data_IF_926935597211
#
_entry.id   IF_926935597211
#
_cell.length_a   1.000
_cell.length_b   1.000
_cell.length_c   1.000
_cell.angle_alpha   90.00
_cell.angle_beta   90.00
_cell.angle_gamma   90.00
#
_symmetry.space_group_name_H-M   'P 1'
#
loop_
_entity.id
_entity.type
_entity.pdbx_description
1 polymer ?
#
# COMPACT_ATOMS: atom_id res chain seq x y z
N UNK A 1 -14.70 66.88 2.84
CA UNK A 1 -15.28 66.10 1.58
C UNK A 1 -15.29 65.01 0.93
N UNK A 2 -13.80 63.83 1.60
CA UNK A 2 -14.17 62.46 1.44
C UNK A 2 -15.73 61.75 1.67
N UNK A 3 -16.03 62.03 3.13
CA UNK A 3 -17.42 61.41 3.74
C UNK A 3 -18.15 61.53 3.39
N UNK A 4 -18.73 62.53 2.52
CA UNK A 4 -19.73 62.97 1.60
C UNK A 4 -19.75 62.67 -0.02
N UNK A 5 -18.39 62.25 -0.11
CA UNK A 5 -18.25 61.42 -1.52
C UNK A 5 -18.57 59.95 -1.23
N UNK A 6 -18.33 59.41 -0.04
CA UNK A 6 -18.69 57.94 0.17
C UNK A 6 -20.08 57.73 0.57
N UNK A 7 -20.72 58.48 1.56
CA UNK A 7 -22.02 58.70 1.54
C UNK A 7 -22.72 58.53 0.00
N UNK A 8 -22.78 59.41 -1.00
CA UNK A 8 -23.05 59.68 -1.60
C UNK A 8 -23.53 57.99 -2.79
N UNK A 9 -22.10 57.55 -2.81
CA UNK A 9 -21.43 56.48 -3.16
C UNK A 9 -22.61 55.16 -3.05
N UNK A 10 -22.87 55.23 -1.23
CA UNK A 10 -23.65 54.58 -0.97
C UNK A 10 -25.08 54.35 -1.19
N UNK A 11 -25.43 55.37 -1.29
CA UNK A 11 -26.88 55.72 -1.80
C UNK A 11 -27.18 55.47 -3.14
N UNK A 12 -26.32 55.00 -4.24
CA UNK A 12 -26.34 54.83 -5.62
C UNK A 12 -26.41 53.14 -5.89
N UNK A 13 -26.55 52.18 -4.66
CA UNK A 13 -26.02 50.98 -4.73
C UNK A 13 -27.55 50.37 -4.48
N UNK A 14 -28.55 50.64 -5.01
CA UNK A 14 -30.22 50.36 -4.64
C UNK A 14 -30.24 49.01 -5.74
N UNK A 15 -30.03 47.81 -5.50
CA UNK A 15 -30.37 46.73 -6.17
C UNK A 15 -31.66 46.47 -7.26
N UNK A 16 -31.29 46.62 -8.54
CA UNK A 16 -31.79 46.58 -9.87
C UNK A 16 -32.76 45.37 -9.48
N UNK A 17 -33.82 44.99 -9.37
CA UNK A 17 -34.69 43.69 -8.82
C UNK A 17 -35.25 43.76 -11.02
N UNK A 18 -34.95 42.76 -11.85
CA UNK A 18 -35.37 42.57 -12.89
C UNK A 18 -36.79 41.80 -12.88
N UNK A 19 -37.93 42.14 -12.45
CA UNK A 19 -39.03 41.44 -12.72
C UNK A 19 -39.89 40.58 -14.41
N UNK A 20 -39.55 39.79 -14.40
CA UNK A 20 -40.32 39.12 -15.59
C UNK A 20 -41.75 38.70 -15.71
N UNK A 21 -42.64 39.60 -16.56
CA UNK A 21 -44.25 39.24 -16.47
C UNK A 21 -44.17 38.16 -17.41
N UNK A 22 -45.12 37.31 -16.85
CA UNK A 22 -46.02 36.25 -17.88
C UNK A 22 -47.46 36.47 -17.94
N UNK A 23 -47.43 36.53 -19.46
CA UNK A 23 -49.04 36.76 -19.50
C UNK A 23 -49.56 36.00 -20.84
N UNK A 24 -50.85 34.80 -21.02
CA UNK A 24 -51.24 34.46 -22.50
C UNK A 24 -51.82 35.43 -23.01
N UNK A 25 -51.58 35.31 -24.27
CA UNK A 25 -52.38 36.12 -25.29
C UNK A 25 -53.92 35.76 -25.67
N UNK A 26 -54.91 36.68 -26.30
CA UNK A 26 -55.80 35.97 -26.58
C UNK A 26 -56.15 34.38 -28.08
N UNK A 27 -55.14 33.68 -28.64
CA UNK A 27 -54.46 32.93 -29.02
C UNK A 27 -53.92 31.50 -28.21
N UNK A 28 -54.13 31.64 -26.84
CA UNK A 28 -53.56 31.26 -26.00
C UNK A 28 -52.22 30.72 -26.10
N UNK A 29 -51.15 31.59 -26.71
CA UNK A 29 -49.75 31.33 -26.48
C UNK A 29 -49.50 31.68 -25.69
N UNK A 30 -48.05 31.67 -24.56
CA UNK A 30 -47.70 31.97 -23.58
C UNK A 30 -46.48 33.09 -23.98
N UNK A 31 -46.33 34.49 -23.32
CA UNK A 31 -45.50 35.53 -23.77
C UNK A 31 -45.09 35.93 -22.50
N UNK A 32 -43.69 36.43 -22.63
CA UNK A 32 -42.88 36.59 -21.64
C UNK A 32 -41.95 38.35 -22.00
N UNK A 33 -42.64 38.97 -21.11
CA UNK A 33 -41.62 40.55 -21.24
C UNK A 33 -41.43 41.42 -19.94
N UNK A 34 -40.22 42.26 -20.10
CA UNK A 34 -39.75 42.75 -19.50
C UNK A 34 -40.15 44.15 -19.49
N UNK A 35 -41.92 45.00 -19.43
CA UNK A 35 -41.58 45.86 -19.77
C UNK A 35 -43.61 45.64 -19.32
N UNK A 36 -43.91 46.46 -18.11
CA UNK A 36 -45.49 46.23 -17.65
C UNK A 36 -46.30 47.20 -18.53
N UNK A 37 -47.21 46.49 -19.04
CA UNK A 37 -48.60 47.26 -19.68
C UNK A 37 -49.34 47.90 -18.39
N UNK A 38 -50.11 49.22 -18.29
CA UNK A 38 -50.51 49.82 -17.41
C UNK A 38 -51.91 49.28 -17.13
N UNK A 39 -52.72 48.93 -16.00
CA UNK A 39 -54.14 48.77 -16.14
C UNK A 39 -54.61 47.42 -15.54
N UNK A 40 -53.54 46.64 -14.91
CA UNK A 40 -54.60 45.18 -14.14
C UNK A 40 -54.12 45.25 -13.08
N UNK A 41 -55.36 44.62 -11.95
CA UNK A 41 -55.61 44.44 -10.85
C UNK A 41 -54.77 43.51 -10.59
N UNK A 42 -53.56 43.00 -9.82
CA UNK A 42 -53.04 41.57 -9.77
C UNK A 42 -53.93 41.64 -8.15
N UNK A 43 -54.35 40.58 -7.35
CA UNK A 43 -54.55 40.02 -6.53
C UNK A 43 -53.29 39.26 -6.08
N UNK A 44 -53.25 38.89 -4.78
CA UNK A 44 -51.80 38.61 -4.17
C UNK A 44 -52.42 36.73 -4.31
N UNK A 45 -51.87 35.73 -4.73
CA UNK A 45 -51.73 34.74 -4.67
C UNK A 45 -50.27 34.29 -3.46
N UNK A 46 -50.71 33.63 -2.38
CA UNK A 46 -49.62 32.71 -1.38
C UNK A 46 -49.83 31.51 -1.90
N UNK A 47 -48.54 30.76 -2.43
CA UNK A 47 -48.35 29.63 -2.72
C UNK A 47 -48.09 28.81 -1.46
N UNK A 48 -48.72 27.63 -1.61
CA UNK A 48 -47.90 26.58 -0.30
C UNK A 48 -46.77 26.09 -0.93
N UNK A 49 -46.20 25.71 0.80
CA UNK A 49 -44.79 25.43 0.38
C UNK A 49 -44.65 24.37 -0.15
N UNK A 50 -43.34 23.73 -0.89
CA UNK A 50 -43.15 23.00 -1.79
C UNK A 50 -43.02 21.79 -0.90
N UNK A 51 -43.57 20.42 -1.03
CA UNK A 51 -42.77 19.26 -1.01
C UNK A 51 -41.68 19.02 -1.10
N UNK A 52 -40.55 18.97 -0.25
CA UNK A 52 -39.25 18.51 -0.04
C UNK A 52 -39.49 16.88 0.22
N UNK A 53 -38.65 15.99 -0.41
CA UNK A 53 -38.56 14.79 0.45
C UNK A 53 -36.72 14.65 0.65
N UNK A 54 -36.54 14.34 1.53
CA UNK A 54 -35.14 14.31 1.83
C UNK A 54 -34.83 12.80 1.17
N UNK A 55 -33.86 12.92 -0.24
CA UNK A 55 -33.60 11.95 -0.79
C UNK A 55 -32.10 11.26 -0.15
N UNK A 56 -32.32 10.31 0.65
CA UNK A 56 -31.20 9.40 1.66
C UNK A 56 -30.77 9.05 0.33
N UNK A 57 -29.03 9.30 0.34
CA UNK A 57 -27.59 8.57 -0.63
C UNK A 57 -27.77 7.38 0.16
N UNK A 58 -27.94 6.31 -1.34
CA UNK A 58 -27.79 4.72 -0.18
C UNK A 58 -26.30 4.95 0.29
N UNK A 59 -25.73 4.35 1.41
CA UNK A 59 -24.77 3.81 1.75
C UNK A 59 -23.32 3.22 0.27
N UNK A 60 -22.28 3.58 0.43
CA UNK A 60 -21.72 2.98 -0.83
C UNK A 60 -21.50 1.36 -0.72
N UNK A 61 -21.54 0.81 -1.70
CA UNK A 61 -21.00 -0.85 -1.23
C UNK A 61 -20.16 -1.06 -1.03
N UNK A 62 -19.56 -2.34 0.09
CA UNK A 62 -18.64 -2.71 0.80
C UNK A 62 -17.49 -2.94 -0.53
N UNK A 63 -16.17 -2.59 -0.21
CA UNK A 63 -14.77 -3.08 -1.26
C UNK A 63 -14.75 -4.35 -1.97
N UNK A 64 -15.02 -4.46 -2.94
CA UNK A 64 -14.94 -6.29 -3.11
C UNK A 64 -13.31 -6.75 -3.00
N UNK A 65 -13.46 -8.11 -2.23
CA UNK A 65 -12.21 -8.23 -1.95
C UNK A 65 -11.11 -8.18 -2.85
N UNK A 66 -9.81 -7.91 -2.24
CA UNK A 66 -8.49 -8.17 -2.66
C UNK A 66 -7.94 -9.07 -3.54
N UNK A 67 -7.11 -8.84 -4.84
CA UNK A 67 -6.67 -10.35 -5.24
C UNK A 67 -5.86 -11.40 -4.53
N UNK A 68 -5.26 -10.73 -3.61
CA UNK A 68 -4.50 -10.89 -1.96
C UNK A 68 -5.74 -11.97 -1.37
N UNK A 69 -6.69 -11.57 -1.18
CA UNK A 69 -7.94 -12.00 0.19
C UNK A 69 -8.53 -13.14 -0.77
N UNK A 70 -8.56 -13.25 -2.64
CA UNK A 70 -9.18 -14.07 -3.13
C UNK A 70 -8.40 -15.38 -2.98
N UNK A 71 -6.44 -15.19 -3.23
CA UNK A 71 -5.64 -16.20 -2.83
C UNK A 71 -5.76 -16.85 -2.05
N UNK A 72 -5.97 -16.46 -0.52
CA UNK A 72 -5.86 -16.74 0.53
C UNK A 72 -7.24 -17.87 0.55
N UNK A 73 -8.04 -17.97 0.48
CA UNK A 73 -9.39 -18.63 0.16
C UNK A 73 -9.49 -19.83 -0.42
N UNK A 74 -7.95 -19.82 -1.60
CA UNK A 74 -7.85 -20.89 -2.47
C UNK A 74 -6.53 -22.15 -2.18
N UNK A 75 -6.26 -21.64 -1.06
CA UNK A 75 -4.53 -22.12 -0.51
C UNK A 75 -4.56 -23.50 -0.08
N UNK A 76 -4.05 -24.15 -0.72
CA UNK A 76 -3.29 -25.54 -0.53
C UNK A 76 -3.25 -25.96 0.92
N UNK A 77 -2.64 -24.51 1.93
CA UNK A 77 -1.93 -24.81 3.12
C UNK A 77 -2.82 -23.02 3.96
N UNK A 78 -3.44 -24.10 5.71
CA UNK A 78 -3.76 -22.79 5.98
C UNK A 78 -2.61 -21.96 6.67
N UNK A 79 -1.87 -22.41 7.03
CA UNK A 79 -0.55 -22.27 7.50
C UNK A 79 1.05 -21.86 6.45
N UNK A 80 1.82 -21.80 6.53
CA UNK A 80 3.01 -21.36 5.83
C UNK A 80 3.76 -20.06 6.34
N UNK A 81 4.56 -20.55 7.01
CA UNK A 81 5.69 -19.75 7.85
C UNK A 81 6.78 -20.36 7.45
N UNK A 82 7.85 -18.73 7.43
CA UNK A 82 9.25 -19.49 7.79
C UNK A 82 9.54 -18.99 9.57
N UNK A 83 10.12 -20.31 10.56
CA UNK A 83 10.74 -20.85 11.41
C UNK A 83 12.10 -20.27 11.61
N UNK A 84 12.82 -20.30 13.16
CA UNK A 84 14.02 -20.43 13.14
C UNK A 84 15.03 -19.77 11.97
N UNK A 85 14.99 -18.44 11.51
CA UNK A 85 15.79 -17.39 11.90
C UNK A 85 16.34 -17.15 11.90
N UNK A 86 17.77 -17.37 12.57
CA UNK A 86 18.83 -17.34 13.18
C UNK A 86 19.00 -15.38 13.39
N UNK A 87 19.64 -15.19 14.88
CA UNK A 87 19.34 -13.42 14.89
C UNK A 87 20.81 -13.17 14.07
N UNK A 88 20.80 -11.69 14.41
CA UNK A 88 22.24 -11.48 13.73
C UNK A 88 23.63 -11.66 14.41
N UNK A 89 23.69 -11.70 15.76
CA UNK A 89 24.57 -12.14 16.38
C UNK A 89 24.96 -13.41 15.59
N UNK A 90 24.19 -14.75 15.46
CA UNK A 90 24.18 -16.35 15.29
C UNK A 90 24.86 -16.13 13.31
N UNK A 91 23.77 -14.93 12.89
CA UNK A 91 24.24 -15.13 11.26
C UNK A 91 25.80 -14.48 11.07
N UNK A 92 26.38 -13.85 11.78
CA UNK A 92 27.70 -12.64 11.82
C UNK A 92 28.21 -13.93 12.11
N UNK A 93 28.53 -14.94 12.93
CA UNK A 93 29.12 -15.87 13.33
C UNK A 93 29.63 -17.49 11.96
N UNK A 94 28.82 -17.45 11.32
CA UNK A 94 28.00 -18.12 10.50
C UNK A 94 28.41 -18.43 9.02
N UNK A 95 29.23 -17.21 8.75
CA UNK A 95 29.54 -16.73 7.38
C UNK A 95 28.31 -16.54 6.02
N UNK A 96 27.17 -16.58 6.80
CA UNK A 96 25.81 -16.61 6.38
C UNK A 96 25.60 -17.64 5.59
N UNK A 97 26.17 -18.97 6.10
CA UNK A 97 25.63 -20.86 6.14
C UNK A 97 24.54 -20.34 7.26
N UNK A 98 23.26 -21.17 7.06
CA UNK A 98 22.37 -21.02 8.31
C UNK A 98 21.15 -22.21 7.74
N UNK A 99 20.28 -22.84 8.48
CA UNK A 99 19.51 -23.68 8.21
C UNK A 99 17.86 -22.66 9.01
N UNK A 100 17.02 -22.82 7.81
CA UNK A 100 15.62 -22.31 8.44
C UNK A 100 14.37 -23.53 8.18
N UNK A 101 13.92 -23.47 9.13
CA UNK A 101 12.22 -24.21 9.11
C UNK A 101 11.05 -23.85 8.78
N UNK A 102 10.21 -24.57 8.26
CA UNK A 102 9.11 -24.43 7.42
C UNK A 102 7.82 -24.86 8.64
N UNK A 103 6.71 -23.72 9.07
CA UNK A 103 5.66 -24.47 9.60
C UNK A 103 4.89 -24.13 8.48
N UNK A 104 4.04 -25.49 8.53
CA UNK A 104 2.80 -25.99 7.74
C UNK A 104 1.88 -26.30 8.20
N UNK A 105 0.53 -26.03 7.72
CA UNK A 105 -0.67 -26.76 8.17
C UNK A 105 -1.75 -26.71 7.34
N UNK A 106 -1.74 -28.03 6.77
CA UNK A 106 -1.41 -29.32 7.37
C UNK A 106 0.04 -29.83 6.43
N UNK A 107 0.67 -30.70 7.12
CA UNK A 107 1.72 -31.38 7.02
C UNK A 107 1.60 -31.54 5.21
N UNK A 108 3.32 -31.17 4.33
CA UNK A 108 3.16 -31.33 3.24
C UNK A 108 3.04 -32.40 2.65
N UNK A 109 1.80 -32.04 1.43
CA UNK A 109 1.38 -33.16 1.01
C UNK A 109 2.40 -34.05 -0.09
N UNK A 110 2.10 -35.08 -0.77
CA UNK A 110 2.21 -36.05 -1.60
C UNK A 110 2.51 -35.01 -2.88
N UNK A 111 3.97 -35.12 -3.51
CA UNK A 111 3.67 -34.43 -4.78
C UNK A 111 4.33 -32.65 -4.41
N UNK A 112 3.76 -32.48 -3.55
CA UNK A 112 4.33 -31.28 -3.42
C UNK A 112 6.32 -30.89 -2.50
N UNK A 113 6.66 -29.97 -2.94
CA UNK A 113 7.92 -29.68 -2.47
C UNK A 113 7.96 -28.20 -2.11
N UNK A 114 8.68 -27.89 -1.32
CA UNK A 114 9.55 -26.31 -0.68
C UNK A 114 10.35 -25.78 -1.38
N UNK A 115 10.91 -24.62 -1.39
CA UNK A 115 11.46 -24.11 -2.03
C UNK A 115 11.81 -22.43 -1.33
N UNK A 116 12.91 -22.59 -1.09
CA UNK A 116 13.67 -20.95 -0.42
C UNK A 116 13.32 -20.58 -1.73
N UNK A 117 12.78 -18.51 -1.39
CA UNK A 117 12.92 -16.93 -2.17
C UNK A 117 13.84 -16.60 -0.99
N UNK A 118 15.05 -16.56 -1.94
CA UNK A 118 15.85 -14.97 -1.81
C UNK A 118 15.69 -13.80 -2.17
N UNK A 119 15.33 -12.91 -1.51
CA UNK A 119 15.17 -11.62 -2.24
C UNK A 119 14.12 -11.49 -3.57
N UNK A 120 13.29 -12.32 -3.27
CA UNK A 120 12.08 -12.87 -4.34
C UNK A 120 12.33 -13.76 -5.72
N UNK A 121 13.81 -14.55 -5.99
CA UNK A 121 14.20 -15.27 -6.35
C UNK A 121 14.81 -16.61 -6.01
N UNK A 122 13.94 -17.89 -6.68
CA UNK A 122 14.21 -19.06 -6.01
C UNK A 122 15.59 -19.66 -5.95
N UNK A 123 15.85 -19.48 -4.71
CA UNK A 123 16.86 -19.87 -3.83
C UNK A 123 16.80 -21.65 -3.48
N UNK A 124 17.95 -22.53 -3.87
CA UNK A 124 18.24 -23.67 -4.18
C UNK A 124 17.86 -24.61 -4.52
N UNK A 125 17.45 -25.95 -4.40
CA UNK A 125 16.89 -26.71 -4.83
C UNK A 125 15.55 -27.06 -4.04
N UNK A 126 14.28 -27.35 -5.03
CA UNK A 126 13.24 -28.05 -3.94
C UNK A 126 13.34 -29.54 -3.10
N UNK A 127 12.49 -29.12 -1.90
CA UNK A 127 12.38 -30.25 -0.93
C UNK A 127 11.63 -30.09 -0.55
N UNK A 128 11.05 -32.11 -0.28
CA UNK A 128 9.90 -32.56 0.71
C UNK A 128 10.64 -32.14 1.98
N UNK A 129 11.65 -32.20 2.65
CA UNK A 129 11.56 -31.75 4.31
C UNK A 129 11.45 -30.18 4.41
N UNK A 130 10.49 -30.06 5.30
CA UNK A 130 10.57 -28.98 6.31
C UNK A 130 11.53 -28.04 6.79
N UNK A 131 12.86 -28.72 6.68
CA UNK A 131 13.99 -27.74 7.42
C UNK A 131 14.62 -27.53 6.17
N UNK A 132 15.26 -26.23 5.32
CA UNK A 132 15.78 -25.65 3.99
C UNK A 132 16.86 -25.21 4.55
N UNK A 133 18.18 -25.69 4.08
CA UNK A 133 19.43 -24.62 4.25
C UNK A 133 19.84 -23.40 3.58
N UNK A 134 20.30 -22.01 3.47
CA UNK A 134 21.15 -21.32 3.20
C UNK A 134 22.57 -21.19 3.01
N UNK A 135 23.14 -21.47 2.23
CA UNK A 135 24.90 -21.43 2.08
C UNK A 135 25.65 -19.99 1.64
N UNK A 136 26.33 -19.60 2.24
CA UNK A 136 27.17 -18.77 1.82
C UNK A 136 26.26 -17.24 1.29
N UNK A 137 25.21 -16.60 2.48
CA UNK A 137 24.78 -15.34 1.59
C UNK A 137 25.21 -14.19 1.97
N UNK A 138 25.36 -13.68 0.70
CA UNK A 138 25.84 -11.88 0.81
C UNK A 138 25.24 -11.25 1.66
N UNK A 139 26.36 -10.10 2.41
CA UNK A 139 26.42 -9.27 3.44
C UNK A 139 25.14 -8.26 3.01
N UNK A 140 24.60 -7.94 3.79
CA UNK A 140 23.55 -6.80 3.56
C UNK A 140 21.56 -7.23 4.50
N UNK A 141 21.00 -6.45 4.47
CA UNK A 141 19.52 -7.19 4.26
C UNK A 141 19.04 -7.53 3.10
N UNK A 142 18.63 -8.47 3.99
CA UNK A 142 17.79 -9.62 2.52
C UNK A 142 16.04 -9.98 3.11
N UNK A 143 15.59 -10.73 1.97
CA UNK A 143 14.49 -10.76 2.43
C UNK A 143 14.36 -12.73 2.09
N UNK A 144 13.55 -13.17 3.09
CA UNK A 144 13.21 -14.74 2.83
C UNK A 144 11.90 -14.72 3.20
N UNK A 145 11.47 -16.27 1.83
CA UNK A 145 9.92 -16.55 1.86
C UNK A 145 10.24 -18.40 1.43
N UNK A 146 9.16 -18.84 1.58
CA UNK A 146 9.16 -20.12 1.22
C UNK A 146 8.19 -20.43 0.09
N UNK A 147 8.31 -20.50 -0.87
CA UNK A 147 7.12 -21.29 -1.83
C UNK A 147 6.66 -22.31 -1.33
N UNK A 148 5.62 -22.95 -1.74
CA UNK A 148 5.30 -24.43 -2.62
C UNK A 148 4.95 -24.96 -3.85
N UNK A 149 5.67 -25.68 -4.03
CA UNK A 149 5.72 -26.47 -5.65
C UNK A 149 4.48 -27.13 -5.51
N UNK A 150 4.21 -27.68 -6.85
CA UNK A 150 3.40 -28.89 -6.80
C UNK A 150 3.91 -28.90 -8.61
N UNK A 151 4.41 -29.85 -9.02
CA UNK A 151 5.17 -30.28 -10.32
C UNK A 151 5.71 -29.33 -11.10
N UNK A 152 6.90 -28.90 -10.23
CA UNK A 152 7.58 -27.34 -10.55
C UNK A 152 6.75 -26.22 -10.12
N UNK A 153 5.81 -25.91 -10.21
CA UNK A 153 5.06 -24.73 -10.51
C UNK A 153 4.89 -24.32 -8.86
N UNK A 154 4.76 -23.02 -8.66
CA UNK A 154 4.58 -22.18 -7.33
C UNK A 154 2.99 -22.22 -7.54
N UNK A 155 2.46 -22.89 -5.97
CA UNK A 155 1.09 -23.11 -6.05
C UNK A 155 0.75 -21.81 -4.81
N UNK A 156 1.92 -21.76 -3.70
CA UNK A 156 1.83 -20.55 -2.48
C UNK A 156 3.10 -20.37 -2.05
N UNK A 157 2.84 -19.18 -1.65
CA UNK A 157 4.14 -18.65 -1.14
C UNK A 157 3.60 -17.72 0.53
N UNK A 158 4.77 -18.31 1.37
CA UNK A 158 4.75 -17.16 2.55
C UNK A 158 4.42 -15.99 2.55
N UNK A 159 4.44 -15.16 3.30
CA UNK A 159 4.77 -13.69 3.70
C UNK A 159 6.45 -13.90 4.07
N UNK A 160 7.14 -12.68 3.09
CA UNK A 160 8.73 -12.78 3.32
C UNK A 160 8.76 -12.08 4.90
N UNK A 161 10.05 -12.35 5.65
CA UNK A 161 10.51 -12.09 6.71
C UNK A 161 12.03 -12.01 5.68
N UNK A 162 12.45 -10.11 6.79
CA UNK A 162 13.66 -9.82 6.58
C UNK A 162 14.67 -10.42 7.59
N UNK A 163 16.08 -10.42 6.85
CA UNK A 163 17.32 -10.87 7.91
C UNK A 163 18.07 -9.73 7.52
N UNK A 164 19.55 -9.73 8.34
CA UNK A 164 20.67 -8.95 8.10
C UNK A 164 21.77 -9.99 8.27
N UNK A 165 22.95 -9.88 7.61
CA UNK A 165 24.34 -10.59 7.49
C UNK A 165 24.86 -9.18 7.61
N UNK A 166 25.71 -9.18 8.42
CA UNK A 166 27.17 -8.37 8.61
C UNK A 166 28.04 -9.25 8.32
N UNK A 167 29.41 -9.19 7.48
CA UNK A 167 30.67 -9.65 7.45
C UNK A 167 31.75 -8.81 8.67
N UNK A 168 32.52 -8.76 8.57
CA UNK A 168 34.05 -8.37 9.87
C UNK A 168 34.87 -8.52 8.38
N UNK A 169 35.37 -7.51 8.11
CA UNK A 169 36.74 -7.30 6.94
C UNK A 169 37.95 -7.59 7.77
N UNK A 170 38.63 -8.82 8.01
CA UNK A 170 39.98 -8.98 8.49
C UNK A 170 40.97 -8.82 7.65
N UNK A 171 40.98 -8.20 6.48
CA UNK A 171 42.21 -7.91 5.61
C UNK A 171 42.51 -6.62 6.36
N UNK A 172 42.34 -5.82 7.18
CA UNK A 172 43.06 -4.06 7.90
C UNK A 172 44.41 -5.35 7.90
N UNK A 173 45.13 -4.25 7.25
CA UNK A 173 46.88 -4.23 7.50
C UNK A 173 47.40 -4.46 9.22
N UNK A 174 46.06 -3.29 9.83
CA UNK A 174 46.18 -3.52 11.36
C UNK A 174 46.57 -4.76 12.34
N UNK A 175 45.87 -5.65 12.02
CA UNK A 175 45.63 -7.14 12.03
C UNK A 175 46.48 -8.35 11.70
N UNK A 176 47.30 -7.81 10.86
CA UNK A 176 48.45 -8.73 10.33
C UNK A 176 49.44 -9.48 11.63
N UNK A 177 49.69 -10.09 11.76
CA UNK A 177 51.12 -10.71 12.82
C UNK A 177 52.17 -9.72 12.18
N UNK A 178 52.89 -9.18 13.22
CA UNK A 178 53.94 -8.67 12.99
C UNK A 178 55.02 -9.50 12.46
N UNK A 179 56.06 -9.07 11.81
CA UNK A 179 56.64 -10.05 11.21
C UNK A 179 57.84 -10.74 12.82
N UNK A 180 57.76 -11.65 12.91
CA UNK A 180 59.13 -12.39 13.52
C UNK A 180 60.16 -11.62 13.23
N UNK A 181 60.86 -11.55 14.57
CA UNK A 181 61.98 -11.19 14.30
C UNK A 181 63.51 -12.09 13.72
N UNK A 182 64.15 -11.70 13.02
CA UNK A 182 65.12 -13.32 12.64
C UNK A 182 65.76 -13.32 14.10
N UNK A 183 65.96 -14.88 13.91
CA UNK A 183 66.62 -15.81 14.94
C UNK A 183 67.94 -14.89 15.01
N UNK A 184 68.28 -14.71 16.34
CA UNK A 184 69.99 -14.44 16.48
C UNK A 184 71.00 -15.20 16.23
N UNK A 185 72.38 -14.83 15.59
CA UNK A 185 73.15 -15.58 14.79
C UNK A 185 73.96 -16.65 15.91
N UNK A 186 73.41 -18.06 15.77
CA UNK A 186 74.33 -19.43 16.49
C UNK A 186 75.56 -18.31 16.71
N UNK A 187 76.54 -18.42 17.86
CA UNK A 187 77.84 -18.31 17.90
C UNK A 187 78.27 -19.50 17.81
N UNK A 188 79.18 -19.72 16.58
CA UNK A 188 79.70 -20.95 16.64
C UNK A 188 80.63 -21.67 17.80
N UNK A 189 80.77 -22.69 17.82
CA UNK A 189 82.02 -23.07 19.00
C UNK A 189 83.36 -23.11 18.88
#
# INVERSE_FOLDING_TARGET
MRALLASLMLLAALPAAAQIYKYTDANGNTVFTNQPPDGVSAESVELPPTNTVDIKTPAPPPPLPSDSERAKAAAPYSQLALVGIPDEEALRANNGTFSVGVSLEPALRPGHSLRLLLDGQPYGQPSNVPMLQLVNVDRGEHSLAVEVLADGRSIQQSAPETFTIQRVNTSSPALRPKPTPPAPPKKGP
#
